data_IF_135715968544
#
_entry.id   IF_135715968544
#
_cell.length_a   1.000
_cell.length_b   1.000
_cell.length_c   1.000
_cell.angle_alpha   90.00
_cell.angle_beta   90.00
_cell.angle_gamma   90.00
#
_symmetry.space_group_name_H-M   'P 1'
#
loop_
_entity.id
_entity.type
_entity.pdbx_description
1 polymer ?
#
# COMPACT_ATOMS: atom_id res chain seq x y z
N UNK A 1 4.92 18.22 -16.24
CA UNK A 1 3.97 17.10 -16.49
C UNK A 1 4.66 15.68 -16.19
N UNK A 2 4.08 15.21 -16.15
CA UNK A 2 4.06 13.28 -16.33
C UNK A 2 3.39 12.84 -17.16
N UNK A 3 3.38 11.28 -17.65
CA UNK A 3 2.35 10.25 -17.95
C UNK A 3 2.86 9.39 -17.46
N UNK A 4 2.35 8.49 -16.61
CA UNK A 4 2.33 7.13 -15.87
C UNK A 4 2.34 5.91 -16.78
N UNK A 5 2.94 5.15 -17.02
CA UNK A 5 2.80 3.56 -17.71
C UNK A 5 3.05 2.49 -17.24
N UNK A 6 2.93 1.41 -17.56
CA UNK A 6 2.75 0.52 -16.72
C UNK A 6 4.53 0.00 -16.44
N UNK A 7 4.98 0.41 -16.91
CA UNK A 7 6.81 0.34 -16.22
C UNK A 7 6.78 1.18 -15.00
N UNK A 8 6.40 2.03 -14.53
CA UNK A 8 6.28 2.83 -13.57
C UNK A 8 5.21 1.79 -12.43
N UNK A 9 4.34 1.08 -12.72
CA UNK A 9 3.49 0.54 -11.96
C UNK A 9 4.38 -0.86 -11.56
N UNK A 10 4.93 -1.43 -12.39
CA UNK A 10 5.53 -2.98 -12.26
C UNK A 10 6.99 -2.88 -12.31
N UNK A 11 8.10 -3.17 -11.51
CA UNK A 11 9.19 -3.32 -11.09
C UNK A 11 9.65 -4.45 -12.36
N UNK A 12 10.79 -4.18 -13.07
CA UNK A 12 11.24 -5.19 -14.02
C UNK A 12 12.16 -6.11 -13.09
N UNK A 13 12.55 -5.78 -11.85
CA UNK A 13 13.17 -6.56 -10.89
C UNK A 13 12.21 -7.11 -9.87
N UNK A 14 12.44 -7.87 -8.63
CA UNK A 14 11.84 -8.31 -7.45
C UNK A 14 11.84 -7.36 -6.24
N UNK A 15 11.86 -6.08 -6.57
CA UNK A 15 11.99 -5.50 -5.85
C UNK A 15 10.78 -4.94 -4.93
N UNK A 16 9.42 -5.30 -5.03
CA UNK A 16 8.79 -5.48 -3.94
C UNK A 16 8.03 -4.15 -3.95
N UNK A 17 8.24 -3.24 -5.13
CA UNK A 17 7.22 -2.23 -5.39
C UNK A 17 7.65 -1.85 -6.71
N UNK A 18 6.66 -0.88 -7.37
CA UNK A 18 7.28 -0.47 -8.84
C UNK A 18 8.01 0.69 -8.83
N UNK A 19 8.97 1.28 -9.46
CA UNK A 19 9.57 1.79 -9.36
C UNK A 19 9.06 3.43 -8.35
N UNK A 20 10.06 3.94 -7.96
CA UNK A 20 9.62 5.34 -7.36
C UNK A 20 9.70 7.07 -8.22
N UNK A 21 9.29 7.64 -8.36
CA UNK A 21 9.35 8.74 -9.48
C UNK A 21 10.15 9.57 -8.51
N UNK A 22 10.81 10.11 -9.88
CA UNK A 22 11.84 11.47 -9.20
C UNK A 22 11.91 12.26 -10.07
N UNK A 23 11.98 13.79 -9.33
CA UNK A 23 11.83 14.74 -10.13
C UNK A 23 12.82 15.25 -10.73
N UNK A 24 13.46 16.20 -11.81
CA UNK A 24 14.60 16.32 -12.72
C UNK A 24 16.10 16.31 -11.56
N UNK A 25 15.94 17.10 -10.87
CA UNK A 25 16.98 17.06 -9.75
C UNK A 25 17.30 16.20 -8.82
N UNK A 26 16.36 15.07 -9.12
CA UNK A 26 16.69 13.57 -8.40
C UNK A 26 15.75 13.06 -6.90
N UNK A 27 15.25 14.35 -6.79
CA UNK A 27 14.53 14.34 -5.26
C UNK A 27 13.16 13.33 -5.38
N UNK A 28 12.32 13.07 -4.40
CA UNK A 28 10.81 11.98 -4.62
C UNK A 28 10.21 13.24 -4.63
N UNK A 29 9.24 12.41 -5.95
CA UNK A 29 8.34 13.19 -6.59
C UNK A 29 6.67 12.14 -6.01
N UNK A 30 6.79 11.35 -5.40
CA UNK A 30 5.57 10.58 -4.99
C UNK A 30 4.61 10.85 -4.23
N UNK A 31 3.73 11.65 -4.77
CA UNK A 31 2.25 12.42 -3.76
C UNK A 31 1.28 10.72 -3.62
N UNK A 32 1.09 9.79 -4.23
CA UNK A 32 0.07 8.75 -4.28
C UNK A 32 0.75 7.28 -4.26
N UNK A 33 0.21 6.37 -3.22
CA UNK A 33 0.49 4.96 -3.65
C UNK A 33 -0.54 4.19 -3.84
N UNK A 34 -0.60 3.07 -4.94
CA UNK A 34 -1.49 2.63 -4.90
C UNK A 34 -1.20 0.55 -4.85
N UNK A 35 -1.66 -0.38 -4.85
CA UNK A 35 -1.60 -1.42 -4.85
C UNK A 35 -2.63 -2.20 -5.30
N UNK A 36 -3.17 -1.85 -6.24
CA UNK A 36 -4.05 -2.83 -7.58
C UNK A 36 -3.69 -3.14 -8.29
N UNK A 37 -4.06 -4.48 -9.01
CA UNK A 37 -3.33 -5.46 -10.20
C UNK A 37 -3.91 -4.76 -11.03
N UNK A 38 -2.90 -4.68 -12.21
CA UNK A 38 -3.03 -4.19 -13.67
C UNK A 38 -3.91 -4.94 -14.18
N UNK A 39 -5.08 -5.00 -14.07
CA UNK A 39 -6.16 -5.81 -14.50
C UNK A 39 -6.97 -5.79 -16.45
N UNK A 40 -6.01 -5.99 -16.72
CA UNK A 40 -6.12 -6.00 -18.24
C UNK A 40 -6.79 -7.22 -19.19
N UNK A 41 -7.70 -7.52 -19.40
CA UNK A 41 -8.10 -8.49 -20.46
C UNK A 41 -7.33 -8.48 -22.15
N UNK A 42 -6.53 -9.83 -22.45
CA UNK A 42 -5.73 -9.62 -23.34
C UNK A 42 -6.76 -10.49 -24.58
N UNK A 43 -7.01 -10.05 -25.78
CA UNK A 43 -7.63 -10.71 -26.57
C UNK A 43 -6.58 -11.62 -27.21
N UNK A 44 -7.02 -12.85 -27.25
CA UNK A 44 -6.86 -14.08 -27.85
C UNK A 44 -6.16 -15.07 -27.06
N UNK A 45 -5.65 -15.84 -27.25
CA UNK A 45 -5.25 -17.24 -26.26
C UNK A 45 -4.51 -16.75 -25.05
N UNK A 46 -4.56 -17.53 -23.40
CA UNK A 46 -3.82 -16.93 -22.49
C UNK A 46 -2.40 -17.16 -22.73
N UNK A 47 -2.35 -15.47 -22.34
CA UNK A 47 -0.85 -15.21 -22.31
C UNK A 47 -0.02 -15.46 -21.37
N UNK A 48 1.35 -15.69 -21.08
CA UNK A 48 1.78 -15.87 -20.11
C UNK A 48 2.32 -14.92 -19.37
N UNK A 49 1.50 -14.34 -18.25
CA UNK A 49 1.69 -12.96 -17.24
C UNK A 49 2.93 -13.45 -16.91
N UNK A 50 3.35 -12.37 -16.11
CA UNK A 50 4.36 -12.13 -14.98
C UNK A 50 3.29 -12.18 -13.87
N UNK A 51 3.03 -12.06 -12.40
CA UNK A 51 2.21 -11.99 -11.96
C UNK A 51 2.30 -10.53 -11.47
N UNK A 52 1.25 -9.71 -11.05
CA UNK A 52 1.11 -8.35 -11.00
C UNK A 52 0.44 -7.64 -9.62
N UNK A 53 0.70 -9.50 -8.76
CA UNK A 53 0.40 -9.23 -7.45
C UNK A 53 1.37 -9.57 -6.52
N UNK A 54 1.89 -9.39 -5.26
CA UNK A 54 2.42 -9.72 -4.18
C UNK A 54 1.95 -9.86 -2.93
N UNK A 55 2.49 -10.61 -2.28
CA UNK A 55 1.89 -10.75 -0.82
C UNK A 55 2.35 -9.22 -0.05
N UNK A 56 1.40 -8.23 0.28
CA UNK A 56 1.68 -6.81 1.17
C UNK A 56 0.22 -6.64 2.71
N UNK A 57 1.09 -7.02 3.65
CA UNK A 57 0.62 -7.40 5.03
C UNK A 57 -0.17 -8.19 4.95
N UNK A 58 0.34 -9.37 4.88
CA UNK A 58 -0.71 -10.84 4.69
C UNK A 58 -2.05 -11.06 3.88
N UNK A 59 -1.93 -10.34 3.19
CA UNK A 59 -2.64 -10.24 1.92
C UNK A 59 -2.23 -10.59 0.65
N UNK A 60 -2.51 -11.17 -0.75
CA UNK A 60 -2.16 -11.05 -2.09
C UNK A 60 -3.09 -9.74 -2.36
N UNK A 61 -2.38 -8.79 -2.77
CA UNK A 61 -2.72 -8.04 -3.74
C UNK A 61 -1.91 -7.56 -4.98
N UNK A 62 -2.44 -6.51 -5.63
CA UNK A 62 -1.75 -5.77 -6.64
C UNK A 62 -0.11 -5.32 -6.27
N UNK A 63 1.12 -5.44 -6.72
CA UNK A 63 2.42 -4.75 -6.42
C UNK A 63 2.22 -2.94 -6.48
N UNK A 64 2.62 -2.98 -5.57
CA UNK A 64 2.62 -1.59 -4.45
C UNK A 64 3.40 -0.40 -5.70
N UNK A 65 2.65 0.51 -6.19
CA UNK A 65 3.47 1.55 -7.23
C UNK A 65 3.22 3.18 -6.29
N UNK A 66 4.03 3.69 -6.99
CA UNK A 66 4.29 5.24 -6.33
C UNK A 66 3.85 6.31 -7.49
N UNK A 67 3.27 6.86 -7.45
CA UNK A 67 2.76 8.16 -8.71
C UNK A 67 2.95 9.55 -8.44
N UNK A 68 3.78 10.27 -9.67
CA UNK A 68 4.55 11.56 -9.50
C UNK A 68 3.23 12.73 -9.37
N UNK A 69 3.06 13.89 -8.89
CA UNK A 69 2.37 14.78 -8.92
C UNK A 69 2.51 15.44 -10.35
N UNK A 70 3.23 15.13 -11.27
CA UNK A 70 3.04 15.71 -12.41
C UNK A 70 2.24 14.97 -13.59
N UNK A 71 1.33 13.95 -13.32
CA UNK A 71 0.45 13.66 -13.73
C UNK A 71 -0.73 14.17 -13.65
N UNK A 72 -1.17 14.71 -12.43
CA UNK A 72 -2.16 16.08 -12.23
C UNK A 72 -2.09 17.34 -13.25
N UNK A 73 -0.97 17.50 -13.33
CA UNK A 73 -0.46 18.91 -14.24
C UNK A 73 -0.83 18.64 -15.88
N UNK A 74 -1.38 19.65 -16.22
CA UNK A 74 -1.54 19.89 -17.47
C UNK A 74 -0.87 20.82 -18.33
N UNK A 75 -0.11 20.31 -19.62
CA UNK A 75 1.09 20.57 -20.49
C UNK A 75 0.26 22.42 -21.27
N UNK A 76 -0.82 22.07 -21.08
CA UNK A 76 -0.84 23.25 -21.74
C UNK A 76 -1.66 24.99 -20.94
N UNK A 77 -2.21 24.21 -19.91
CA UNK A 77 -3.01 24.85 -18.63
C UNK A 77 -2.23 24.96 -17.46
N UNK A 78 -1.91 25.95 -16.98
CA UNK A 78 -1.28 25.93 -15.87
C UNK A 78 -1.80 26.21 -14.39
N UNK A 79 -3.10 26.31 -14.88
CA UNK A 79 -4.13 25.89 -13.58
C UNK A 79 -4.80 25.29 -13.45
N UNK A 80 -5.20 24.02 -14.24
CA UNK A 80 -5.87 22.88 -14.79
C UNK A 80 -5.26 21.78 -13.83
N UNK A 81 -5.74 21.25 -12.90
CA UNK A 81 -5.49 19.74 -12.17
C UNK A 81 -6.37 18.68 -12.95
N UNK A 82 -5.99 17.62 -13.42
CA UNK A 82 -7.07 16.22 -13.55
C UNK A 82 -6.67 15.94 -12.72
N UNK A 83 -7.99 14.94 -12.17
CA UNK A 83 -7.50 13.63 -11.35
C UNK A 83 -8.33 12.67 -11.66
N UNK A 84 -9.18 11.41 -10.95
CA UNK A 84 -9.54 10.61 -11.12
C UNK A 84 -8.99 9.62 -12.73
N UNK A 85 -9.76 9.44 -13.94
CA UNK A 85 -10.01 8.90 -14.55
C UNK A 85 -9.09 9.75 -16.01
N UNK A 86 -9.30 10.96 -15.59
CA UNK A 86 -8.56 12.07 -16.38
C UNK A 86 -6.89 12.64 -16.17
N UNK A 87 -6.77 11.36 -15.14
CA UNK A 87 -5.39 11.86 -14.85
C UNK A 87 -4.48 10.72 -16.13
N UNK A 88 -3.30 11.34 -16.21
CA UNK A 88 -2.46 11.34 -17.40
C UNK A 88 -1.55 10.15 -17.38
N UNK A 89 -2.37 9.19 -18.09
CA UNK A 89 -1.58 7.20 -17.62
C UNK A 89 -1.97 6.65 -19.10
N UNK A 90 -0.84 6.02 -19.42
CA UNK A 90 -1.13 5.01 -20.80
C UNK A 90 -2.26 4.08 -20.52
N UNK A 91 -2.95 3.98 -21.59
CA UNK A 91 -4.02 2.68 -21.57
C UNK A 91 -3.72 1.76 -20.56
N UNK A 92 -2.46 1.09 -20.57
CA UNK A 92 -2.01 0.25 -20.01
C UNK A 92 -1.85 0.37 -18.02
N UNK A 93 -1.64 1.70 -17.96
CA UNK A 93 -1.14 2.10 -16.48
C UNK A 93 -2.87 2.42 -15.70
N UNK A 94 -4.00 2.57 -17.07
CA UNK A 94 -5.25 2.80 -16.31
C UNK A 94 -5.65 2.07 -15.53
N UNK A 95 -5.33 0.51 -16.39
CA UNK A 95 -5.58 -0.36 -15.50
C UNK A 95 -5.59 -0.48 -13.83
N UNK A 96 -4.75 0.03 -13.54
CA UNK A 96 -4.39 0.11 -11.93
C UNK A 96 -4.95 1.19 -11.57
N UNK A 97 -4.53 2.42 -12.24
CA UNK A 97 -5.08 3.62 -11.31
C UNK A 97 -7.11 4.15 -11.27
N UNK A 98 -7.55 3.51 -12.75
CA UNK A 98 -9.11 3.93 -12.57
C UNK A 98 -9.96 3.55 -11.01
N UNK A 99 -9.63 2.50 -10.44
CA UNK A 99 -10.36 1.95 -9.24
C UNK A 99 -10.41 2.96 -8.32
N UNK A 100 -11.90 3.22 -7.53
CA UNK A 100 -12.39 3.62 -6.55
C UNK A 100 -10.87 4.17 -5.59
N UNK A 101 -10.58 3.17 -5.09
CA UNK A 101 -9.96 3.91 -3.81
C UNK A 101 -8.17 4.91 -4.60
N UNK A 102 -8.10 4.61 -5.68
CA UNK A 102 -7.10 5.54 -6.69
C UNK A 102 -7.60 6.44 -6.82
N UNK A 103 -8.21 6.60 -7.09
CA UNK A 103 -9.48 7.71 -7.62
C UNK A 103 -9.94 8.74 -6.49
N UNK A 104 -9.87 8.03 -5.15
CA UNK A 104 -10.19 8.98 -4.39
C UNK A 104 -9.10 9.69 -3.67
N UNK A 105 -7.75 8.49 -3.62
CA UNK A 105 -6.55 9.17 -3.54
C UNK A 105 -5.93 10.40 -4.47
N UNK A 106 -6.29 10.09 -5.65
CA UNK A 106 -6.07 11.34 -6.98
C UNK A 106 -6.38 12.53 -6.33
N UNK A 107 -7.86 12.47 -6.20
CA UNK A 107 -9.09 13.49 -5.53
C UNK A 107 -8.35 14.44 -4.55
N UNK A 108 -7.90 13.54 -3.75
CA UNK A 108 -7.35 14.12 -2.19
C UNK A 108 -6.00 15.06 -2.94
N UNK A 109 -5.08 14.22 -3.20
CA UNK A 109 -4.18 15.23 -3.79
C UNK A 109 -4.26 16.30 -4.82
N UNK A 110 -5.19 16.29 -5.63
CA UNK A 110 -6.01 17.56 -6.30
C UNK A 110 -6.41 18.65 -5.36
N UNK A 111 -7.30 18.62 -4.41
CA UNK A 111 -7.78 19.11 -3.64
C UNK A 111 -6.99 19.68 -2.78
N UNK A 112 -6.10 19.23 -2.63
CA UNK A 112 -4.82 19.35 -1.30
C UNK A 112 -3.81 20.61 -2.02
N UNK A 113 -3.66 20.08 -3.12
CA UNK A 113 -2.25 21.15 -4.37
C UNK A 113 -3.04 22.52 -4.86
N UNK A 114 -4.91 22.13 -5.12
CA UNK A 114 -5.29 23.47 -5.46
C UNK A 114 -5.41 24.80 -4.31
N UNK A 115 -5.84 24.02 -3.02
CA UNK A 115 -5.77 24.69 -1.57
C UNK A 115 -4.74 25.04 -1.67
N UNK A 116 -3.57 24.92 -1.68
CA UNK A 116 -1.62 24.85 -1.31
C UNK A 116 -1.17 26.02 -2.38
N UNK A 117 -1.20 25.85 -3.70
CA UNK A 117 -1.57 26.86 -4.79
C UNK A 117 -1.99 28.13 -4.49
N UNK A 118 -2.92 27.86 -4.26
CA UNK A 118 -3.59 29.48 -3.51
C UNK A 118 -3.62 29.97 -2.31
N UNK A 119 -2.76 29.10 -1.12
CA UNK A 119 -2.64 29.93 -0.21
C UNK A 119 -0.82 30.67 -0.51
N UNK A 120 -0.29 29.81 -0.94
CA UNK A 120 1.09 30.32 -1.12
C UNK A 120 1.18 31.38 -2.95
N UNK A 121 0.00 31.57 -3.64
CA UNK A 121 0.38 32.29 -4.62
C UNK A 121 0.82 31.87 -5.86
N UNK A 122 1.10 30.45 -5.72
CA UNK A 122 1.79 30.01 -6.87
C UNK A 122 0.98 29.02 -7.61
N UNK A 123 1.08 28.92 -9.08
CA UNK A 123 0.39 27.76 -9.71
C UNK A 123 0.46 26.64 -9.23
N UNK A 124 -0.45 25.46 -9.57
CA UNK A 124 0.32 24.49 -9.68
C UNK A 124 1.19 23.65 -10.00
N UNK A 125 1.50 24.03 -11.52
CA UNK A 125 3.03 24.09 -11.82
C UNK A 125 3.97 24.42 -10.82
N UNK A 126 4.11 25.05 -9.86
CA UNK A 126 4.98 25.80 -9.52
C UNK A 126 5.00 25.30 -7.47
N UNK A 127 4.31 24.46 -7.16
CA UNK A 127 3.90 24.01 -6.03
C UNK A 127 4.65 23.49 -5.70
N UNK A 128 5.58 23.15 -4.51
CA UNK A 128 6.62 22.83 -3.67
C UNK A 128 5.87 21.22 -3.68
N UNK A 129 6.90 19.76 -4.11
CA UNK A 129 6.21 18.76 -3.54
C UNK A 129 6.28 18.60 -2.10
N UNK A 130 7.64 18.82 -1.96
CA UNK A 130 7.79 18.61 -0.46
C UNK A 130 6.91 19.08 0.51
N UNK A 131 6.21 20.43 0.30
CA UNK A 131 5.06 21.02 1.05
C UNK A 131 3.63 19.80 1.34
N UNK A 132 3.51 19.47 -0.33
CA UNK A 132 2.38 19.27 -0.65
C UNK A 132 2.44 17.71 -0.15
N UNK A 133 3.91 16.70 0.17
CA UNK A 133 3.72 15.75 1.12
C UNK A 133 3.98 15.62 2.09
N UNK A 134 4.28 16.50 2.79
CA UNK A 134 4.02 17.30 4.08
C UNK A 134 2.43 17.59 4.54
N UNK A 135 1.65 17.73 4.19
CA UNK A 135 0.42 18.26 4.24
C UNK A 135 -0.30 17.20 3.95
N UNK A 136 0.01 15.99 2.91
CA UNK A 136 -0.69 14.75 2.70
C UNK A 136 -0.50 13.69 3.82
N UNK A 137 0.87 13.50 4.52
CA UNK A 137 1.29 12.72 5.32
C UNK A 137 0.38 13.14 6.86
N UNK A 138 0.24 14.41 6.85
CA UNK A 138 0.11 14.83 8.32
C UNK A 138 -1.31 15.55 8.64
N UNK A 139 -2.40 14.97 7.20
CA UNK A 139 -3.74 15.13 7.27
C UNK A 139 -4.43 15.23 8.51
N UNK A 140 -5.17 15.77 9.14
CA UNK A 140 -5.74 15.14 10.43
C UNK A 140 -7.04 14.56 10.46
N UNK A 141 -7.52 14.44 8.95
CA UNK A 141 -8.95 13.48 9.12
C UNK A 141 -8.76 12.42 8.41
N UNK A 142 -7.12 12.77 6.62
CA UNK A 142 -7.16 11.26 6.41
C UNK A 142 -5.44 11.44 5.74
N UNK A 143 -4.61 11.29 6.70
CA UNK A 143 -3.46 10.99 6.19
C UNK A 143 -3.35 9.96 4.71
N UNK A 144 -2.74 10.11 4.06
CA UNK A 144 -2.51 9.59 2.74
C UNK A 144 -0.82 9.31 3.05
N UNK A 145 -0.35 7.67 2.34
CA UNK A 145 0.85 7.33 2.38
C UNK A 145 1.50 7.71 1.01
N UNK A 146 2.81 7.96 1.02
CA UNK A 146 3.70 8.58 -0.30
C UNK A 146 4.69 7.48 -0.08
N UNK A 147 4.99 6.36 0.24
CA UNK A 147 5.89 5.45 -0.23
C UNK A 147 5.44 3.81 -0.12
N UNK A 148 5.15 3.08 -0.38
CA UNK A 148 5.39 1.48 -0.10
C UNK A 148 6.16 1.13 0.76
N UNK A 149 5.31 0.36 1.54
CA UNK A 149 5.84 -0.65 2.63
C UNK A 149 4.96 -1.66 3.24
N UNK A 150 5.17 -2.79 2.94
CA UNK A 150 4.52 -4.21 3.01
C UNK A 150 5.05 -4.72 4.24
N UNK A 151 6.14 -3.72 5.31
CA UNK A 151 6.53 -4.14 6.14
C UNK A 151 5.72 -3.95 7.65
N UNK A 152 5.03 -2.74 7.07
CA UNK A 152 4.55 -1.98 8.26
C UNK A 152 2.94 -1.76 8.31
N UNK A 153 2.45 -2.10 9.25
CA UNK A 153 0.91 -1.82 9.15
C UNK A 153 0.65 -0.22 8.84
N UNK A 154 -0.68 0.56 8.20
CA UNK A 154 -0.72 1.74 8.00
C UNK A 154 -1.08 2.33 9.37
N UNK A 155 -2.17 1.62 9.94
CA UNK A 155 -2.01 2.02 11.40
C UNK A 155 -1.21 1.84 12.69
N UNK A 156 -0.07 1.13 12.26
CA UNK A 156 1.08 1.53 13.16
C UNK A 156 1.33 2.08 14.05
N UNK A 157 1.65 2.71 15.63
CA UNK A 157 2.20 4.03 15.34
C UNK A 157 3.34 4.63 15.09
N UNK A 158 4.19 4.24 14.73
CA UNK A 158 5.42 4.46 13.88
C UNK A 158 5.58 4.81 12.20
N UNK A 159 4.24 4.28 11.95
CA UNK A 159 4.00 4.50 10.56
C UNK A 159 4.10 6.05 9.69
N UNK A 160 3.63 6.46 10.21
CA UNK A 160 3.91 8.19 9.58
C UNK A 160 5.45 8.22 10.08
N UNK A 161 5.93 7.88 10.90
CA UNK A 161 7.33 8.44 11.67
C UNK A 161 8.37 7.77 9.70
N UNK A 162 8.26 6.59 9.95
CA UNK A 162 8.59 5.88 8.68
C UNK A 162 8.78 6.49 7.32
N UNK A 163 7.14 6.65 7.45
CA UNK A 163 6.56 7.27 6.20
C UNK A 163 7.86 8.98 5.58
N UNK A 164 7.84 9.59 6.84
CA UNK A 164 8.96 10.57 6.81
C UNK A 164 10.38 10.51 6.80
N UNK A 165 10.82 9.56 7.51
CA UNK A 165 12.24 8.77 7.17
C UNK A 165 12.56 8.70 5.77
N UNK A 166 11.94 7.94 5.07
CA UNK A 166 11.97 7.08 3.57
C UNK A 166 12.18 8.51 2.76
N UNK A 167 10.45 9.55 2.90
CA UNK A 167 10.76 11.00 2.09
C UNK A 167 11.87 11.26 2.15
N UNK A 168 12.72 11.95 3.48
CA UNK A 168 13.75 12.41 3.42
C UNK A 168 15.00 11.86 3.18
N UNK A 169 15.57 10.48 3.07
CA UNK A 169 16.44 9.87 2.24
C UNK A 169 16.04 9.98 0.93
N UNK A 170 15.06 9.60 0.49
CA UNK A 170 14.98 9.81 -1.02
C UNK A 170 14.52 11.00 -1.72
N UNK A 171 14.63 11.87 -0.68
CA UNK A 171 15.16 13.69 -1.28
C UNK A 171 16.11 14.03 -1.42
N UNK A 172 17.41 13.14 -0.27
CA UNK A 172 18.75 13.13 -0.35
C UNK A 172 19.66 12.42 -1.14
N UNK A 173 18.54 11.60 -2.08
CA UNK A 173 18.82 10.40 -3.08
C UNK A 173 19.58 9.15 -2.46
N UNK A 174 19.01 8.92 -1.46
CA UNK A 174 19.44 7.76 -0.48
C UNK A 174 18.70 6.70 -0.65
N UNK A 175 18.85 5.61 -0.43
CA UNK A 175 17.70 4.20 -0.50
C UNK A 175 16.60 4.55 0.50
N UNK A 176 15.56 3.99 0.24
CA UNK A 176 14.40 3.72 1.19
C UNK A 176 14.90 2.76 2.38
N UNK A 177 14.89 3.08 3.61
CA UNK A 177 15.25 3.13 4.87
C UNK A 177 14.71 1.34 4.74
N UNK A 178 15.38 0.30 5.30
CA UNK A 178 14.51 -1.43 5.77
C UNK A 178 14.12 -0.81 6.79
N UNK A 179 12.72 -1.54 6.85
CA UNK A 179 11.76 -1.28 7.77
C UNK A 179 11.21 -3.00 7.96
N UNK A 180 12.11 -3.69 9.26
CA UNK A 180 11.44 -4.70 9.63
C UNK A 180 10.20 -4.94 10.39
N UNK A 181 9.36 -6.47 9.70
CA UNK A 181 7.94 -6.12 10.33
C UNK A 181 7.90 -5.63 12.14
N UNK A 182 7.33 -5.15 12.41
CA UNK A 182 7.50 -4.69 13.94
C UNK A 182 5.27 -5.61 14.53
N UNK A 183 5.61 -5.96 15.75
CA UNK A 183 4.48 -6.12 16.22
C UNK A 183 3.75 -5.24 16.74
N UNK A 184 2.26 -5.20 16.24
CA UNK A 184 1.16 -4.00 16.69
C UNK A 184 1.31 -4.28 18.62
N UNK A 185 1.18 -3.37 19.09
CA UNK A 185 0.98 -2.71 20.35
C UNK A 185 -0.06 -4.02 20.66
N UNK A 186 -0.08 -3.65 22.20
CA UNK A 186 -1.22 -4.28 22.48
C UNK A 186 -2.84 -3.20 23.00
N UNK A 187 -2.40 -1.87 22.72
CA UNK A 187 -3.30 -0.50 22.57
C UNK A 187 -3.85 -0.67 21.52
N UNK A 188 -3.96 -1.17 20.00
CA UNK A 188 -3.82 -1.07 18.75
C UNK A 188 -4.63 -2.47 18.48
N UNK A 189 -4.54 -3.38 19.10
CA UNK A 189 -5.71 -4.55 18.73
C UNK A 189 -7.15 -4.25 18.78
N UNK A 190 -7.53 -5.12 18.32
CA UNK A 190 -9.00 -4.94 18.06
C UNK A 190 -9.91 -5.12 19.37
N UNK A 191 -10.80 -4.23 20.02
CA UNK A 191 -11.59 -4.60 21.11
C UNK A 191 -12.72 -5.15 21.03
N UNK A 192 -12.80 -6.24 19.73
CA UNK A 192 -13.82 -7.53 19.75
C UNK A 192 -13.20 -8.63 19.25
N UNK A 193 -11.84 -8.33 19.45
CA UNK A 193 -10.81 -9.76 19.62
C UNK A 193 -10.95 -10.86 20.57
N UNK A 194 -10.41 -11.90 20.20
CA UNK A 194 -10.71 -13.15 21.11
C UNK A 194 -9.74 -13.88 21.02
N UNK A 195 -8.93 -14.60 22.52
CA UNK A 195 -8.01 -15.06 22.01
C UNK A 195 -8.50 -16.91 21.48
N UNK A 196 -7.70 -17.41 20.50
CA UNK A 196 -7.72 -18.53 20.36
C UNK A 196 -6.78 -19.57 20.41
N UNK A 197 -6.60 -20.51 21.20
CA UNK A 197 -5.50 -21.81 21.18
C UNK A 197 -6.07 -23.00 20.64
N UNK A 198 -4.99 -23.56 19.59
CA UNK A 198 -5.10 -24.72 19.04
C UNK A 198 -4.32 -24.72 18.35
N UNK A 199 -4.38 -26.09 17.01
CA UNK A 199 -3.23 -27.03 16.41
C UNK A 199 -3.59 -25.88 15.37
N UNK A 200 -2.48 -25.36 14.48
CA UNK A 200 -2.28 -24.90 13.17
C UNK A 200 -2.14 -26.31 11.78
N UNK A 201 -2.72 -26.38 10.54
CA UNK A 201 -2.38 -27.25 9.70
C UNK A 201 -2.21 -26.33 8.78
N UNK A 202 -0.97 -26.94 8.08
CA UNK A 202 -0.70 -26.39 6.22
C UNK A 202 -1.82 -26.76 5.35
N UNK A 203 -2.64 -26.08 4.81
CA UNK A 203 -3.69 -25.56 3.64
C UNK A 203 -3.28 -25.05 2.35
N UNK A 204 -2.97 -25.50 1.80
CA UNK A 204 -2.36 -24.83 0.31
C UNK A 204 -0.92 -23.90 0.57
N UNK A 205 -1.25 -22.46 0.33
CA UNK A 205 -0.66 -21.59 0.90
C UNK A 205 -0.50 -20.63 2.14
N UNK A 206 -1.76 -21.12 2.81
CA UNK A 206 -2.01 -21.08 4.12
C UNK A 206 -2.32 -21.77 4.76
N UNK A 207 -3.31 -21.35 6.50
CA UNK A 207 -3.02 -22.03 7.34
C UNK A 207 -4.41 -22.27 8.14
N UNK A 208 -4.33 -23.21 8.57
CA UNK A 208 -6.04 -23.42 9.27
C UNK A 208 -5.78 -23.90 11.09
N UNK A 209 -6.34 -22.97 11.76
CA UNK A 209 -6.98 -24.07 12.82
C UNK A 209 -7.43 -24.76 13.37
N UNK A 210 -7.21 -25.98 14.28
CA UNK A 210 -8.37 -26.63 14.66
C UNK A 210 -9.96 -26.12 14.81
N UNK A 211 -11.22 -26.35 14.54
CA UNK A 211 -12.08 -25.67 15.50
C UNK A 211 -13.60 -26.89 15.64
N UNK A 212 -14.02 -26.61 16.40
CA UNK A 212 -15.24 -27.65 16.71
C UNK A 212 -15.91 -27.29 15.32
N UNK A 213 -16.62 -28.55 14.39
CA UNK A 213 -17.16 -28.26 13.17
C UNK A 213 -16.22 -28.06 12.03
N UNK A 214 -14.44 -28.05 12.18
CA UNK A 214 -13.81 -28.37 10.84
C UNK A 214 -12.38 -27.08 10.97
N UNK A 215 -11.82 -27.22 10.04
CA UNK A 215 -10.97 -26.48 10.05
C UNK A 215 -11.14 -25.10 9.79
N UNK A 216 -10.85 -24.09 10.24
CA UNK A 216 -10.83 -22.43 10.65
C UNK A 216 -9.74 -21.88 9.64
N UNK A 217 -10.34 -21.34 8.46
CA UNK A 217 -8.93 -20.39 8.01
C UNK A 217 -8.18 -19.54 8.71
N UNK A 218 -7.22 -19.35 8.86
CA UNK A 218 -6.13 -18.23 9.80
C UNK A 218 -5.82 -16.99 8.69
N UNK A 219 -6.24 -16.00 8.61
CA UNK A 219 -5.55 -14.80 8.00
C UNK A 219 -5.18 -13.62 8.67
N UNK A 220 -4.56 -12.84 7.69
CA UNK A 220 -3.97 -11.87 8.66
C UNK A 220 -3.88 -10.49 7.73
N UNK A 221 -4.21 -9.29 8.53
CA UNK A 221 -3.44 -8.02 7.50
C UNK A 221 -2.54 -7.16 8.44
N UNK A 222 -1.61 -7.93 9.25
CA UNK A 222 -0.61 -7.42 10.04
C UNK A 222 1.01 -7.87 8.86
N UNK A 223 1.33 -7.15 8.87
CA UNK A 223 3.27 -7.89 8.60
C UNK A 223 3.41 -8.66 9.35
N UNK A 224 4.11 -8.51 10.12
CA UNK A 224 4.45 -8.62 11.40
C UNK A 224 3.86 -10.42 12.10
N UNK A 225 2.69 -10.77 11.45
CA UNK A 225 2.07 -11.80 11.40
C UNK A 225 2.11 -12.86 10.27
N UNK A 226 2.49 -12.18 9.57
CA UNK A 226 2.89 -12.95 8.45
C UNK A 226 3.68 -13.21 7.97
N UNK A 227 4.88 -12.70 8.76
CA UNK A 227 6.40 -12.80 9.04
C UNK A 227 6.59 -14.18 9.86
N UNK A 228 5.60 -14.45 10.68
CA UNK A 228 5.46 -15.22 11.68
C UNK A 228 4.92 -16.80 11.24
N UNK A 229 3.91 -16.86 10.21
CA UNK A 229 2.90 -17.87 9.64
C UNK A 229 3.67 -18.34 9.11
N UNK A 230 4.96 -17.85 7.74
CA UNK A 230 6.44 -18.62 7.02
C UNK A 230 6.54 -19.41 7.76
N UNK A 231 6.95 -19.03 9.04
CA UNK A 231 7.60 -20.21 9.76
C UNK A 231 7.18 -20.74 10.92
N UNK A 232 5.70 -21.12 10.59
CA UNK A 232 5.01 -22.46 11.74
C UNK A 232 4.98 -23.32 11.35
N UNK A 233 5.09 -24.50 11.87
CA UNK A 233 5.24 -26.22 11.52
C UNK A 233 3.81 -26.59 11.66
N UNK A 234 3.91 -27.31 10.64
CA UNK A 234 2.50 -28.12 10.40
C UNK A 234 2.01 -29.35 11.84
N UNK A 235 1.08 -28.66 12.35
CA UNK A 235 0.93 -29.06 13.69
C UNK A 235 0.96 -29.11 14.94
N UNK A 236 1.51 -27.44 14.83
CA UNK A 236 2.33 -26.79 16.01
C UNK A 236 1.29 -26.24 16.68
N UNK A 237 1.14 -26.38 17.86
CA UNK A 237 0.18 -25.46 19.16
C UNK A 237 0.78 -23.96 19.03
N UNK A 238 -0.48 -23.40 18.96
CA UNK A 238 0.06 -21.92 19.16
C UNK A 238 -0.92 -21.46 20.11
N UNK A 239 -1.22 -19.96 20.15
CA UNK A 239 -1.79 -18.64 20.58
C UNK A 239 -2.22 -17.69 20.15
N UNK A 240 -3.27 -17.31 19.65
CA UNK A 240 -3.63 -16.15 18.73
C UNK A 240 -4.37 -15.22 19.48
N UNK A 241 -4.17 -13.99 19.23
CA UNK A 241 -5.43 -12.54 19.33
C UNK A 241 -5.56 -12.23 18.12
N UNK A 242 -6.60 -11.89 17.73
CA UNK A 242 -7.90 -11.81 16.60
C UNK A 242 -8.86 -12.00 16.48
N UNK A 243 -9.65 -11.44 15.65
CA UNK A 243 -11.21 -11.33 15.10
C UNK A 243 -11.99 -12.84 14.84
N UNK A 244 -13.01 -13.40 15.38
CA UNK A 244 -13.54 -14.06 14.04
C UNK A 244 -14.70 -13.54 13.28
N UNK A 245 -14.97 -14.27 11.96
CA UNK A 245 -15.77 -13.48 10.84
C UNK A 245 -16.86 -14.58 11.08
N UNK A 246 -18.01 -14.26 11.56
CA UNK A 246 -19.17 -15.40 11.39
C UNK A 246 -19.93 -15.34 9.90
N UNK A 247 -19.66 -14.61 9.17
CA UNK A 247 -19.50 -14.65 7.91
C UNK A 247 -19.14 -15.46 6.63
N UNK A 248 -17.22 -15.02 6.65
CA UNK A 248 -16.60 -15.70 6.24
C UNK A 248 -15.79 -17.38 7.09
N UNK A 249 -16.54 -17.74 7.75
CA UNK A 249 -16.09 -18.55 8.92
C UNK A 249 -14.31 -18.75 9.18
N UNK A 250 -13.65 -17.63 9.13
CA UNK A 250 -12.42 -16.76 9.11
C UNK A 250 -11.82 -16.60 10.29
N UNK A 251 -10.24 -16.71 11.10
CA UNK A 251 -10.28 -16.33 11.78
C UNK A 251 -9.15 -14.91 11.77
N UNK A 252 -9.31 -13.92 11.19
CA UNK A 252 -8.22 -12.82 11.76
C UNK A 252 -7.34 -12.54 12.63
N UNK A 253 -5.97 -13.03 12.48
CA UNK A 253 -5.38 -12.77 13.32
C UNK A 253 -4.48 -11.42 13.03
N UNK A 254 -4.38 -10.93 14.81
CA UNK A 254 -3.60 -9.64 14.77
C UNK A 254 -2.37 -9.42 15.76
N UNK A 255 -1.94 -11.03 16.35
CA UNK A 255 -1.09 -10.63 16.86
C UNK A 255 -1.11 -12.58 17.51
N UNK A 256 0.09 -12.83 17.20
CA UNK A 256 0.67 -14.22 18.31
C UNK A 256 0.91 -14.03 19.57
N UNK A 257 0.73 -14.22 20.40
CA UNK A 257 0.80 -14.06 22.00
C UNK A 257 2.04 -15.39 22.09
N UNK A 258 1.62 -16.57 21.87
CA UNK A 258 2.76 -17.58 22.66
C UNK A 258 2.76 -18.48 21.35
N UNK A 259 4.42 -18.95 20.54
CA UNK A 259 4.14 -19.80 19.61
C UNK A 259 5.80 -20.39 19.75
#
# INVERSE_FOLDING_TARGET
>A
VAVVSEGDLLPETATGHGPIPRQPQGSCATVIIGNYPNDHHYPGPPWPLAPKQMVWGGRHSGTPFALPYGILLSSHCSNLLAADKAVSTSHMANGATRLQPMVMNLAQVAGLAAALSVQTRCPPHALDITTLQQALLNDPLAPAGLLPNPHLAWHHPQWCQQQQQGLRALHHGEPMPVVEPLPMPESCLSAHGCRWRGRVTRHGQGWCGDRDGGPMPLITLEPHVEAQFQGWLDGQQVELWGCLNGSGPWFRVEQVLDG
#
